data_IF_150603083775
#
_entry.id   IF_150603083775
#
_cell.length_a   1.000
_cell.length_b   1.000
_cell.length_c   1.000
_cell.angle_alpha   90.00
_cell.angle_beta   90.00
_cell.angle_gamma   90.00
#
_symmetry.space_group_name_H-M   'P 1'
#
loop_
_entity.id
_entity.type
_entity.pdbx_description
1 polymer ?
#
# COMPACT_ATOMS: atom_id res chain seq x y z
N UNK A 1 -23.48 34.37 17.73
CA UNK A 1 -22.88 35.79 18.14
C UNK A 1 -24.09 36.89 17.06
N UNK A 2 -25.21 36.35 17.60
CA UNK A 2 -26.35 36.69 16.51
C UNK A 2 -27.81 36.72 16.97
N UNK A 3 -27.75 36.93 18.29
CA UNK A 3 -28.74 37.49 19.13
C UNK A 3 -28.19 38.49 19.90
N UNK A 4 -29.30 39.84 20.71
CA UNK A 4 -28.70 40.58 21.49
C UNK A 4 -28.00 40.17 22.78
N UNK A 5 -26.90 40.69 23.14
CA UNK A 5 -26.11 40.48 24.31
C UNK A 5 -25.27 39.01 24.06
N UNK A 6 -25.02 38.43 22.94
CA UNK A 6 -24.15 37.37 22.83
C UNK A 6 -22.26 37.86 22.80
N UNK A 7 -22.10 39.00 22.87
CA UNK A 7 -20.94 39.33 22.68
C UNK A 7 -20.50 39.85 23.95
N UNK A 8 -21.57 39.98 25.24
CA UNK A 8 -21.22 40.02 26.74
C UNK A 8 -21.16 39.04 27.49
N UNK A 9 -21.76 37.95 27.03
CA UNK A 9 -21.78 36.72 27.43
C UNK A 9 -20.69 36.01 26.98
N UNK A 10 -19.82 36.38 25.79
CA UNK A 10 -18.50 35.89 25.14
C UNK A 10 -17.41 35.99 26.08
N UNK A 11 -17.34 37.20 26.60
CA UNK A 11 -16.90 38.24 27.25
C UNK A 11 -16.79 37.69 28.56
N UNK A 12 -17.57 37.15 29.45
CA UNK A 12 -18.12 36.75 30.25
C UNK A 12 -17.40 35.32 30.71
N UNK A 13 -17.56 34.50 29.49
CA UNK A 13 -17.10 33.76 29.07
C UNK A 13 -15.48 33.10 28.79
N UNK A 14 -15.05 34.09 28.21
CA UNK A 14 -13.56 34.34 28.38
C UNK A 14 -12.88 34.82 29.67
N UNK A 15 -13.59 35.27 30.61
CA UNK A 15 -13.02 35.92 31.71
C UNK A 15 -12.88 34.47 33.02
N UNK A 16 -13.79 33.59 32.18
CA UNK A 16 -13.93 32.31 33.35
C UNK A 16 -13.01 30.99 32.78
N UNK A 17 -12.80 30.80 31.38
CA UNK A 17 -11.70 30.17 30.92
C UNK A 17 -10.45 30.61 30.24
N UNK A 18 -9.56 30.11 30.99
CA UNK A 18 -7.84 29.76 30.57
C UNK A 18 -7.35 29.31 29.88
N UNK A 19 -7.98 29.02 28.41
CA UNK A 19 -8.51 28.36 27.32
C UNK A 19 -8.20 29.47 25.87
N UNK A 20 -7.46 29.40 24.98
CA UNK A 20 -8.04 30.08 24.37
C UNK A 20 -9.64 29.88 23.32
N UNK A 21 -10.49 30.67 23.73
CA UNK A 21 -11.92 30.84 23.40
C UNK A 21 -11.76 31.92 22.05
N UNK A 22 -12.67 31.04 21.10
CA UNK A 22 -13.04 31.52 19.57
C UNK A 22 -13.82 31.73 19.62
N UNK A 23 -14.86 32.99 19.33
CA UNK A 23 -16.13 33.33 19.07
C UNK A 23 -16.65 32.68 17.63
N UNK A 24 -17.76 31.97 16.87
CA UNK A 24 -17.77 31.70 15.67
C UNK A 24 -19.19 32.00 15.81
N UNK A 25 -19.69 32.84 14.41
CA UNK A 25 -21.33 32.90 13.94
C UNK A 25 -21.04 32.01 12.85
N UNK A 26 -22.35 30.81 13.08
CA UNK A 26 -22.32 30.30 11.32
C UNK A 26 -22.98 30.77 10.54
N UNK A 27 -24.44 31.68 11.27
CA UNK A 27 -25.05 32.50 9.92
C UNK A 27 -24.17 33.86 9.60
N UNK A 28 -23.11 34.14 10.50
CA UNK A 28 -22.73 35.39 9.73
C UNK A 28 -21.21 35.26 9.07
N UNK A 29 -21.14 34.11 9.40
CA UNK A 29 -19.71 33.20 8.92
C UNK A 29 -18.46 34.28 9.52
N UNK A 30 -19.12 35.06 10.63
CA UNK A 30 -17.95 35.37 11.44
C UNK A 30 -17.43 34.79 12.39
N UNK A 31 -15.47 34.62 12.49
CA UNK A 31 -14.58 34.27 13.46
C UNK A 31 -14.45 32.13 12.83
N UNK A 32 -15.15 32.07 11.56
CA UNK A 32 -15.08 30.36 11.14
C UNK A 32 -13.77 30.31 10.74
N UNK A 33 -13.40 31.07 9.60
CA UNK A 33 -11.76 31.38 9.22
C UNK A 33 -10.79 31.36 10.19
N UNK A 34 -11.04 31.86 11.62
CA UNK A 34 -9.98 32.33 12.56
C UNK A 34 -10.03 30.71 13.31
N UNK A 35 -11.18 29.95 13.39
CA UNK A 35 -11.33 28.56 14.18
C UNK A 35 -10.37 27.46 13.22
N UNK A 36 -10.44 27.49 11.43
CA UNK A 36 -10.30 26.45 10.48
C UNK A 36 -8.17 27.10 10.47
N UNK A 37 -7.66 28.34 10.63
CA UNK A 37 -6.22 28.59 10.65
C UNK A 37 -5.65 28.06 12.08
N UNK A 38 -6.52 27.91 13.34
CA UNK A 38 -6.14 27.70 14.54
C UNK A 38 -5.84 25.93 14.34
N UNK A 39 -7.01 25.25 13.87
CA UNK A 39 -7.13 24.16 14.16
C UNK A 39 -5.55 23.26 13.27
N UNK A 40 -5.61 24.64 11.99
CA UNK A 40 -4.14 24.07 11.32
C UNK A 40 -2.26 24.29 11.76
N UNK A 41 -2.42 25.51 12.41
CA UNK A 41 -1.51 25.28 13.39
C UNK A 41 -1.15 24.56 14.30
N UNK A 42 -2.15 24.04 14.75
CA UNK A 42 -2.21 22.95 15.88
C UNK A 42 -2.00 21.59 15.73
N UNK A 43 -2.34 21.24 14.08
CA UNK A 43 -1.63 20.31 13.50
C UNK A 43 -0.33 19.82 12.91
N UNK A 44 0.16 21.59 12.83
CA UNK A 44 1.53 21.93 12.24
C UNK A 44 2.39 20.91 13.51
N UNK A 45 2.07 22.10 14.89
CA UNK A 45 2.89 21.49 16.26
C UNK A 45 2.55 20.16 16.60
N UNK A 46 1.57 19.13 16.27
CA UNK A 46 1.66 18.28 16.90
C UNK A 46 2.73 17.08 16.70
N UNK A 47 3.37 16.77 17.45
CA UNK A 47 4.49 15.23 16.61
C UNK A 47 3.34 14.59 15.95
N UNK A 48 4.11 14.12 14.60
CA UNK A 48 3.53 12.77 13.98
C UNK A 48 3.16 11.35 14.57
N UNK A 49 2.10 11.43 14.79
CA UNK A 49 1.42 9.99 14.84
C UNK A 49 1.58 8.89 14.07
N UNK A 50 3.10 8.30 14.30
CA UNK A 50 3.72 7.04 13.78
C UNK A 50 2.51 6.08 13.43
N UNK A 51 1.83 5.93 12.20
CA UNK A 51 0.77 4.76 12.22
C UNK A 51 1.27 3.16 11.88
N UNK A 52 2.76 3.51 12.37
CA UNK A 52 3.35 1.59 12.74
C UNK A 52 4.24 1.65 13.26
N UNK A 53 4.70 0.90 14.21
CA UNK A 53 5.31 1.27 15.26
C UNK A 53 6.78 0.85 14.66
N UNK A 54 7.99 1.83 15.08
CA UNK A 54 8.99 1.64 14.22
C UNK A 54 9.99 0.52 14.74
N UNK A 55 9.40 -0.27 16.15
CA UNK A 55 9.83 -1.46 16.58
C UNK A 55 9.25 -2.93 15.77
N UNK A 56 8.57 -2.67 14.40
CA UNK A 56 7.83 -3.77 14.32
C UNK A 56 9.33 -3.84 12.85
N UNK A 57 10.29 -4.90 13.42
CA UNK A 57 11.28 -5.40 12.88
C UNK A 57 10.36 -6.57 12.27
N UNK A 58 9.26 -6.41 10.94
CA UNK A 58 9.66 -7.23 10.23
C UNK A 58 10.80 -7.48 8.85
N UNK A 59 11.22 -8.14 8.93
CA UNK A 59 12.54 -8.48 8.13
C UNK A 59 11.69 -8.69 7.25
N UNK A 60 11.71 -7.78 6.20
CA UNK A 60 11.30 -7.51 4.68
C UNK A 60 10.81 -6.45 4.27
N UNK A 61 12.08 -5.82 3.84
CA UNK A 61 11.63 -4.47 3.30
C UNK A 61 11.29 -4.77 1.57
N UNK A 62 9.62 -5.00 1.79
CA UNK A 62 9.14 -4.95 0.42
C UNK A 62 9.42 -3.85 -0.62
N UNK A 63 9.87 -2.90 -1.00
CA UNK A 63 9.93 -1.72 -1.82
C UNK A 63 8.61 -1.97 -2.80
N UNK A 64 7.40 -1.63 -2.43
CA UNK A 64 6.60 -1.78 -3.22
C UNK A 64 6.31 -0.48 -4.20
N UNK A 65 7.50 -0.79 -5.55
CA UNK A 65 7.30 0.07 -6.68
C UNK A 65 6.29 -0.83 -7.14
N UNK A 66 5.30 0.94 -7.21
CA UNK A 66 4.41 1.02 -7.84
C UNK A 66 4.65 0.79 -9.54
N UNK A 67 4.93 -0.06 -10.33
CA UNK A 67 5.21 0.09 -11.77
C UNK A 67 4.26 -1.57 -12.37
N UNK A 68 2.87 -1.60 -12.96
CA UNK A 68 2.53 -2.00 -13.81
C UNK A 68 1.85 -3.33 -13.28
N UNK A 69 0.44 -3.51 -13.83
CA UNK A 69 -0.74 -4.46 -14.14
C UNK A 69 -0.53 -5.87 -14.44
N UNK A 70 0.72 -6.19 -14.16
CA UNK A 70 1.13 -7.66 -14.41
C UNK A 70 0.63 -8.25 -13.62
N UNK A 71 -0.09 -9.73 -13.29
CA UNK A 71 -0.77 -9.98 -12.20
C UNK A 71 0.33 -11.24 -11.22
N UNK A 72 1.65 -10.74 -11.56
CA UNK A 72 2.81 -11.49 -10.64
C UNK A 72 3.86 -10.86 -10.68
N UNK A 73 4.75 -11.15 -10.07
CA UNK A 73 5.98 -10.26 -9.53
C UNK A 73 6.94 -11.88 -9.37
N UNK A 74 7.91 -11.60 -10.03
CA UNK A 74 9.39 -12.42 -10.08
C UNK A 74 10.70 -12.13 -8.85
N UNK A 75 10.78 -12.68 -7.63
CA UNK A 75 11.74 -12.66 -6.94
C UNK A 75 12.83 -13.37 -7.03
N UNK A 76 14.40 -13.28 -6.85
CA UNK A 76 15.29 -13.84 -6.62
C UNK A 76 15.74 -14.42 -5.53
N UNK A 77 15.43 -15.78 -5.52
CA UNK A 77 15.79 -16.08 -3.91
C UNK A 77 17.60 -16.65 -4.29
N UNK A 78 18.25 -16.64 -4.84
CA UNK A 78 19.84 -17.70 -4.84
C UNK A 78 19.79 -17.30 -5.97
N UNK A 79 21.31 -17.33 -6.23
CA UNK A 79 21.78 -17.36 -7.89
C UNK A 79 21.41 -17.66 -9.15
N UNK A 80 20.67 -18.83 -8.99
CA UNK A 80 20.38 -20.07 -9.70
C UNK A 80 18.61 -20.02 -10.18
N UNK A 81 18.05 -19.49 -8.59
CA UNK A 81 16.72 -19.79 -8.24
C UNK A 81 15.87 -18.24 -8.20
N UNK A 82 14.88 -18.32 -9.23
CA UNK A 82 13.67 -17.77 -8.99
C UNK A 82 12.36 -18.15 -8.16
N UNK A 83 11.76 -17.05 -7.83
CA UNK A 83 10.20 -17.18 -6.82
C UNK A 83 9.32 -16.11 -8.18
N UNK A 84 8.32 -17.47 -8.34
CA UNK A 84 7.58 -16.19 -9.42
C UNK A 84 6.03 -16.34 -7.89
N UNK A 85 5.79 -15.74 -7.59
CA UNK A 85 3.92 -15.17 -6.76
C UNK A 85 3.56 -14.31 -7.61
N UNK A 86 2.12 -14.57 -7.35
CA UNK A 86 0.96 -13.72 -7.77
C UNK A 86 -0.48 -14.79 -8.11
N UNK A 87 -1.41 -12.91 -7.47
CA UNK A 87 -2.51 -14.18 -7.23
C UNK A 87 -3.55 -14.90 -8.41
N UNK A 88 -2.78 -14.47 -9.71
CA UNK A 88 -3.74 -14.67 -10.55
C UNK A 88 -3.10 -16.05 -11.12
N UNK A 89 -1.68 -16.29 -10.81
CA UNK A 89 -1.30 -17.35 -11.41
C UNK A 89 -1.47 -18.69 -10.50
N UNK A 90 -1.39 -18.20 -9.55
CA UNK A 90 -1.16 -18.90 -7.92
C UNK A 90 -3.10 -19.67 -8.32
N UNK A 91 -3.65 -18.54 -8.95
CA UNK A 91 -4.99 -19.26 -8.52
C UNK A 91 -5.61 -20.13 -9.85
N UNK A 92 -4.55 -19.70 -10.97
CA UNK A 92 -4.73 -20.32 -12.06
C UNK A 92 -3.88 -22.03 -12.16
N UNK A 93 -3.02 -22.18 -11.12
CA UNK A 93 -2.24 -23.32 -10.67
C UNK A 93 -2.98 -23.95 -9.92
N UNK A 94 -3.79 -23.53 -8.86
CA UNK A 94 -5.22 -24.48 -8.06
C UNK A 94 -5.93 -24.91 -8.91
N UNK A 95 -6.18 -24.22 -9.70
CA UNK A 95 -7.50 -24.83 -10.62
C UNK A 95 -6.94 -25.70 -11.70
N UNK A 96 -6.11 -25.93 -11.62
CA UNK A 96 -4.70 -26.50 -12.90
C UNK A 96 -4.55 -28.22 -11.85
N UNK A 97 -5.20 -28.82 -12.74
CA UNK A 97 -4.28 -30.36 -11.86
C UNK A 97 -2.83 -30.51 -12.94
N UNK A 98 -1.86 -30.60 -11.78
CA UNK A 98 -0.45 -30.38 -11.99
C UNK A 98 0.08 -31.73 -12.02
N UNK A 99 -0.88 -32.41 -11.59
CA UNK A 99 -0.09 -34.56 -11.35
C UNK A 99 -0.51 -35.05 -12.74
N UNK A 100 -0.92 -34.18 -13.89
CA UNK A 100 -0.67 -34.62 -14.98
C UNK A 100 -0.28 -34.15 -15.97
N UNK A 101 0.62 -34.47 -17.09
CA UNK A 101 1.33 -34.25 -17.98
C UNK A 101 0.82 -33.29 -18.69
N UNK A 102 -0.52 -33.01 -19.21
CA UNK A 102 -1.76 -32.03 -19.76
C UNK A 102 -1.59 -30.68 -19.04
N UNK A 103 -1.34 -31.00 -17.67
CA UNK A 103 -2.19 -29.94 -16.77
C UNK A 103 -0.65 -29.02 -16.60
N UNK A 104 0.49 -29.73 -16.65
CA UNK A 104 1.88 -29.10 -16.84
C UNK A 104 1.78 -28.32 -17.93
N UNK A 105 1.94 -29.17 -19.57
CA UNK A 105 1.68 -28.36 -20.47
C UNK A 105 0.60 -27.18 -20.60
N UNK A 106 -0.41 -27.44 -19.78
CA UNK A 106 -1.15 -26.04 -19.88
C UNK A 106 -0.86 -24.93 -19.17
N UNK A 107 0.11 -25.19 -18.23
CA UNK A 107 0.92 -24.24 -17.16
C UNK A 107 1.93 -23.29 -18.21
N UNK A 108 3.00 -23.93 -18.60
CA UNK A 108 4.03 -24.00 -18.96
C UNK A 108 3.35 -22.94 -20.52
N UNK A 109 2.42 -22.99 -20.68
CA UNK A 109 2.01 -22.45 -22.24
C UNK A 109 1.41 -21.11 -21.50
N UNK A 110 0.40 -21.15 -20.40
CA UNK A 110 -0.54 -20.38 -19.99
C UNK A 110 1.36 -19.07 -19.21
N UNK A 111 2.34 -19.78 -18.77
CA UNK A 111 3.33 -18.61 -18.19
C UNK A 111 3.78 -18.04 -19.50
N UNK A 112 3.86 -18.76 -20.71
CA UNK A 112 4.73 -18.18 -21.35
C UNK A 112 4.08 -16.67 -22.31
N UNK A 113 2.33 -17.62 -22.43
CA UNK A 113 1.13 -16.01 -22.80
C UNK A 113 1.24 -15.18 -22.04
N UNK A 114 1.72 -14.94 -20.71
CA UNK A 114 2.09 -14.33 -19.83
C UNK A 114 3.11 -13.39 -19.60
N UNK A 115 3.95 -13.95 -20.96
CA UNK A 115 5.01 -13.17 -20.87
C UNK A 115 6.28 -13.03 -19.31
N UNK A 116 5.97 -13.96 -18.66
CA UNK A 116 7.45 -15.06 -17.74
C UNK A 116 8.68 -14.61 -18.11
N UNK A 117 8.55 -15.40 -19.65
CA UNK A 117 9.55 -15.66 -20.03
C UNK A 117 10.46 -14.40 -20.63
N UNK A 118 9.91 -13.26 -21.26
CA UNK A 118 10.62 -12.34 -21.31
C UNK A 118 10.67 -11.25 -20.34
N UNK A 119 10.21 -11.59 -19.09
CA UNK A 119 10.30 -10.90 -17.59
C UNK A 119 11.44 -11.75 -17.26
N UNK A 120 11.87 -12.78 -16.98
CA UNK A 120 12.94 -13.60 -16.46
C UNK A 120 14.28 -13.15 -17.63
N UNK A 121 14.18 -13.15 -18.38
CA UNK A 121 15.13 -12.58 -19.67
C UNK A 121 15.43 -11.34 -19.43
N UNK A 122 14.54 -10.94 -19.09
CA UNK A 122 15.42 -8.98 -18.62
C UNK A 122 16.32 -8.95 -16.94
N UNK A 123 15.53 -9.89 -16.20
CA UNK A 123 16.29 -10.02 -15.17
C UNK A 123 17.70 -11.15 -15.12
N UNK A 124 17.96 -11.07 -16.08
CA UNK A 124 18.84 -12.25 -16.56
C UNK A 124 19.26 -13.60 -15.96
N UNK A 125 17.83 -14.16 -16.60
CA UNK A 125 17.71 -15.62 -16.19
C UNK A 125 18.68 -16.17 -17.31
N UNK A 126 19.21 -17.16 -17.15
CA UNK A 126 19.73 -18.19 -18.02
C UNK A 126 18.86 -19.67 -18.18
N UNK A 127 19.87 -20.38 -19.20
CA UNK A 127 18.81 -21.99 -19.49
C UNK A 127 19.58 -22.74 -18.31
N UNK A 128 19.01 -23.36 -17.77
CA UNK A 128 18.95 -24.12 -16.65
C UNK A 128 19.25 -24.10 -15.06
N UNK A 129 18.14 -22.44 -15.05
CA UNK A 129 17.60 -21.53 -13.51
C UNK A 129 16.66 -22.25 -12.97
N UNK A 130 16.85 -22.69 -11.90
CA UNK A 130 15.39 -23.16 -10.86
C UNK A 130 14.24 -22.18 -10.80
N UNK A 131 12.99 -22.31 -11.68
CA UNK A 131 11.99 -21.49 -11.45
C UNK A 131 11.01 -22.21 -10.17
N UNK A 132 10.69 -21.50 -9.44
CA UNK A 132 9.67 -21.70 -8.33
C UNK A 132 8.29 -21.21 -8.90
N UNK A 133 7.47 -22.25 -8.68
CA UNK A 133 6.20 -21.42 -8.42
C UNK A 133 4.85 -22.26 -7.53
N UNK A 134 4.93 -21.58 -6.22
CA UNK A 134 3.87 -22.46 -5.39
C UNK A 134 4.48 -23.57 -5.13
N UNK A 135 4.78 -24.66 -4.95
CA UNK A 135 4.97 -26.06 -4.54
C UNK A 135 5.31 -26.75 -5.53
N UNK A 136 5.40 -26.07 -7.07
CA UNK A 136 6.31 -27.25 -8.05
C UNK A 136 7.77 -25.98 -8.31
N UNK A 137 8.74 -26.72 -8.80
CA UNK A 137 9.72 -26.46 -9.04
C UNK A 137 9.94 -26.94 -10.38
N UNK A 138 10.61 -26.10 -11.54
CA UNK A 138 11.05 -26.37 -13.38
C UNK A 138 12.30 -25.61 -13.52
N UNK A 139 13.10 -26.21 -14.42
CA UNK A 139 14.30 -25.95 -14.93
C UNK A 139 14.18 -24.70 -16.10
N UNK A 140 14.21 -23.48 -16.06
CA UNK A 140 14.23 -22.53 -17.04
C UNK A 140 14.90 -22.69 -18.40
N UNK A 141 14.01 -23.26 -19.50
CA UNK A 141 15.09 -23.63 -20.88
C UNK A 141 14.31 -22.88 -21.93
N UNK A 142 14.88 -22.17 -22.94
CA UNK A 142 14.96 -20.58 -23.92
C UNK A 142 14.52 -21.40 -25.44
#
# INVERSE_FOLDING_TARGET
MDEDGANERLEAFKAKIKKPVIGISALTGEGIDKLVYKCADLLVKTPQFPLYDENSNDTGVKVYTVENEKGFVINRLDAHTFVITGEKIEKFYKMTNTTTDEGMMKLITHLRVIGIDDELAKIGAQDGDTIKLCDFEFEYVE
#
